data_IF_227272943320
#
_entry.id   IF_227272943320
#
_cell.length_a   1.000
_cell.length_b   1.000
_cell.length_c   1.000
_cell.angle_alpha   90.00
_cell.angle_beta   90.00
_cell.angle_gamma   90.00
#
_symmetry.space_group_name_H-M   'P 1'
#
loop_
_entity.id
_entity.type
_entity.pdbx_description
1 polymer ?
#
# COMPACT_ATOMS: atom_id res chain seq x y z
N UNK A 1 -50.40 -20.83 10.09
CA UNK A 1 -49.73 -19.94 9.28
C UNK A 1 -48.39 -19.50 10.46
N UNK A 2 -47.62 -20.36 10.90
CA UNK A 2 -46.41 -20.38 11.43
C UNK A 2 -46.35 -18.89 11.72
N UNK A 3 -46.02 -17.96 12.72
CA UNK A 3 -45.19 -17.04 13.33
C UNK A 3 -43.84 -17.17 13.47
N UNK A 4 -43.32 -16.37 11.84
CA UNK A 4 -41.67 -16.55 12.69
C UNK A 4 -41.14 -15.49 13.27
N UNK A 5 -40.98 -15.70 14.05
CA UNK A 5 -40.42 -15.02 15.26
C UNK A 5 -39.28 -14.20 14.64
N UNK A 6 -39.40 -13.10 14.22
CA UNK A 6 -37.94 -11.81 13.89
C UNK A 6 -36.92 -12.03 15.05
N UNK A 7 -35.72 -12.76 14.91
CA UNK A 7 -34.90 -12.85 16.05
C UNK A 7 -34.25 -11.56 16.19
N UNK A 8 -34.69 -10.17 17.26
CA UNK A 8 -34.40 -8.67 17.08
C UNK A 8 -32.61 -8.99 17.43
N UNK A 9 -31.84 -8.45 16.73
CA UNK A 9 -30.12 -8.40 16.44
C UNK A 9 -29.55 -7.73 17.51
N UNK A 10 -28.68 -7.75 18.19
CA UNK A 10 -27.93 -7.42 19.16
C UNK A 10 -27.20 -6.17 18.43
N UNK A 11 -27.34 -4.72 19.33
CA UNK A 11 -26.44 -3.44 18.71
C UNK A 11 -24.65 -3.83 18.96
N UNK A 12 -23.90 -3.43 18.06
CA UNK A 12 -22.72 -3.66 17.55
C UNK A 12 -22.23 -2.33 17.71
N UNK A 13 -20.96 -2.39 18.69
CA UNK A 13 -20.31 -0.83 18.66
C UNK A 13 -18.91 -1.08 17.74
N UNK A 14 -19.05 -0.69 16.03
CA UNK A 14 -17.99 -1.10 14.81
C UNK A 14 -17.87 0.06 14.66
N UNK A 15 -18.17 1.16 14.97
CA UNK A 15 -18.25 2.92 13.89
C UNK A 15 -16.03 3.26 14.43
N UNK A 16 -16.04 2.84 13.09
CA UNK A 16 -14.25 2.90 13.51
C UNK A 16 -14.03 4.30 13.48
N UNK A 17 -14.93 5.53 12.97
CA UNK A 17 -14.46 7.00 13.55
C UNK A 17 -14.37 7.54 14.82
N UNK A 18 -14.95 6.41 15.71
CA UNK A 18 -15.15 6.63 17.24
C UNK A 18 -13.99 6.05 17.92
N UNK A 19 -13.82 4.87 17.26
CA UNK A 19 -12.04 3.76 17.87
C UNK A 19 -11.02 4.48 17.28
N UNK A 20 -10.20 4.76 18.61
CA UNK A 20 -8.80 5.37 18.66
C UNK A 20 -7.85 4.09 18.02
N UNK A 21 -7.60 4.46 16.77
CA UNK A 21 -6.24 3.04 16.00
C UNK A 21 -5.33 3.83 16.55
N UNK A 22 -3.93 2.75 17.00
CA UNK A 22 -2.88 2.79 17.49
C UNK A 22 -1.82 3.19 15.92
N UNK A 23 -0.75 3.67 15.87
CA UNK A 23 0.37 3.54 14.69
C UNK A 23 0.23 2.80 14.51
N UNK A 24 1.15 1.54 14.68
CA UNK A 24 0.95 0.05 14.14
C UNK A 24 -0.55 -0.09 13.54
N UNK A 25 -1.39 -0.42 13.88
CA UNK A 25 -3.16 -0.48 13.14
C UNK A 25 -3.14 0.48 12.06
N UNK A 26 -2.92 1.17 11.61
CA UNK A 26 -2.64 2.13 10.68
C UNK A 26 -1.63 1.82 9.43
N UNK A 27 -0.51 1.64 10.19
CA UNK A 27 0.51 0.84 9.02
C UNK A 27 -0.31 -0.38 8.35
N UNK A 28 -0.70 -1.12 9.48
CA UNK A 28 -0.91 -2.77 8.70
C UNK A 28 -2.69 -2.73 8.02
N UNK A 29 -3.19 -1.62 8.11
CA UNK A 29 -4.41 -1.51 6.92
C UNK A 29 -3.62 -0.56 5.73
N UNK A 30 -2.41 0.15 5.87
CA UNK A 30 -2.15 0.63 4.66
C UNK A 30 -0.88 -0.25 3.75
N UNK A 31 -0.58 -1.12 5.04
CA UNK A 31 0.00 -2.51 3.96
C UNK A 31 -0.71 -3.77 3.29
N UNK A 32 -1.84 -3.57 4.05
CA UNK A 32 -3.03 -4.41 3.31
C UNK A 32 -3.57 -3.46 2.07
N UNK A 33 -3.81 -2.44 2.11
CA UNK A 33 -4.45 -1.83 1.07
C UNK A 33 -3.19 -1.19 -0.27
N UNK A 34 -1.67 -0.86 -0.25
CA UNK A 34 -1.10 -0.96 -0.46
C UNK A 34 -0.23 -2.39 -1.64
N UNK A 35 -0.53 -3.72 -0.77
CA UNK A 35 -0.35 -4.92 -1.55
C UNK A 35 -1.56 -5.40 -2.66
N UNK A 36 -2.90 -4.86 -1.85
CA UNK A 36 -3.96 -5.04 -2.81
C UNK A 36 -4.11 -3.76 -3.99
N UNK A 37 -3.62 -3.01 -3.71
CA UNK A 37 -3.11 -1.87 -4.98
C UNK A 37 -2.73 -2.15 -6.01
N UNK A 38 -1.30 -2.63 -5.52
CA UNK A 38 -0.38 -3.16 -6.69
C UNK A 38 -0.59 -4.34 -7.39
N UNK A 39 -1.18 -5.66 -6.65
CA UNK A 39 -1.87 -6.21 -7.44
C UNK A 39 -2.73 -6.13 -8.49
N UNK A 40 -3.61 -4.88 -8.46
CA UNK A 40 -4.77 -4.64 -9.10
C UNK A 40 -4.21 -3.59 -10.29
N UNK A 41 -2.69 -2.99 -10.34
CA UNK A 41 -1.96 -2.67 -10.89
C UNK A 41 -1.10 -3.51 -12.01
N UNK A 42 -0.85 -4.54 -11.20
CA UNK A 42 0.08 -5.16 -12.30
C UNK A 42 -0.06 -5.30 -13.80
N UNK A 43 -1.49 -5.92 -14.24
CA UNK A 43 -1.71 -5.55 -15.81
C UNK A 43 -1.37 -4.18 -16.73
N UNK A 44 -1.60 -3.15 -15.86
CA UNK A 44 -1.33 -1.98 -15.97
C UNK A 44 0.54 -1.48 -16.11
N UNK A 45 1.28 -2.02 -15.26
CA UNK A 45 2.41 -1.90 -14.98
C UNK A 45 3.24 -2.99 -16.46
N UNK A 46 2.88 -4.39 -16.13
CA UNK A 46 3.53 -5.21 -17.01
C UNK A 46 2.80 -4.80 -19.05
N UNK A 47 1.89 -3.90 -19.21
CA UNK A 47 1.56 -3.00 -20.24
C UNK A 47 2.75 -1.89 -20.70
N UNK A 48 2.82 -1.30 -19.68
CA UNK A 48 4.00 -0.10 -19.74
C UNK A 48 5.25 -0.79 -19.92
N UNK A 49 5.47 -1.85 -19.06
CA UNK A 49 6.47 -3.04 -19.67
C UNK A 49 7.28 -3.38 -21.25
N UNK A 50 5.84 -3.71 -21.29
CA UNK A 50 5.56 -4.05 -22.75
C UNK A 50 6.10 -3.02 -23.81
N UNK A 51 5.27 -1.90 -23.52
CA UNK A 51 5.44 -0.68 -24.48
C UNK A 51 7.02 -0.44 -24.23
N UNK A 52 7.18 -0.52 -23.63
CA UNK A 52 9.05 0.08 -23.21
C UNK A 52 10.07 -0.94 -24.10
N UNK A 53 9.34 -2.24 -24.09
CA UNK A 53 10.24 -3.25 -25.14
C UNK A 53 10.26 -3.53 -26.28
N UNK A 54 8.42 -3.49 -27.17
CA UNK A 54 8.69 -3.77 -28.05
C UNK A 54 9.25 -3.49 -29.93
N UNK A 55 8.89 -1.62 -29.24
CA UNK A 55 9.28 -0.83 -30.74
C UNK A 55 9.74 0.10 -30.31
N UNK A 56 11.11 0.59 -31.47
CA UNK A 56 10.89 2.42 -30.95
C UNK A 56 9.84 3.25 -31.46
N UNK A 57 8.62 2.43 -31.56
CA UNK A 57 7.11 3.49 -31.89
C UNK A 57 6.47 3.36 -30.46
N UNK A 58 6.56 2.07 -29.97
CA UNK A 58 5.87 1.66 -29.10
C UNK A 58 6.97 2.87 -27.45
N UNK A 59 7.77 3.11 -27.76
CA UNK A 59 8.39 3.19 -26.75
C UNK A 59 8.54 4.97 -26.58
N UNK A 60 7.97 5.35 -27.89
CA UNK A 60 7.46 6.62 -27.59
C UNK A 60 6.27 7.09 -27.35
N UNK A 61 5.29 6.09 -27.22
CA UNK A 61 4.04 5.86 -26.63
C UNK A 61 4.24 6.08 -25.31
N UNK A 62 5.07 5.12 -24.70
CA UNK A 62 5.56 4.76 -23.38
C UNK A 62 5.97 6.00 -22.99
N UNK A 63 6.58 6.76 -23.76
CA UNK A 63 7.53 8.09 -22.90
C UNK A 63 6.30 9.18 -23.00
N UNK A 64 5.54 9.28 -23.68
CA UNK A 64 4.18 10.01 -23.98
C UNK A 64 3.09 10.00 -22.56
N UNK A 65 2.66 8.65 -22.43
CA UNK A 65 2.10 8.10 -21.36
C UNK A 65 2.91 8.22 -20.19
N UNK A 66 3.91 7.82 -19.60
CA UNK A 66 4.80 8.28 -18.69
C UNK A 66 5.33 9.82 -18.29
N UNK A 67 5.16 10.41 -19.47
CA UNK A 67 5.54 11.75 -19.03
C UNK A 67 4.24 12.65 -18.59
N UNK A 68 2.82 11.92 -18.62
CA UNK A 68 1.62 12.80 -18.56
C UNK A 68 1.68 12.98 -16.92
N UNK A 69 1.41 14.38 -16.59
CA UNK A 69 1.72 14.66 -15.03
C UNK A 69 0.67 13.85 -14.29
N UNK A 70 -0.33 13.61 -14.73
CA UNK A 70 -1.09 12.35 -13.68
C UNK A 70 -0.74 11.06 -14.11
N UNK A 71 -0.39 10.61 -14.90
CA UNK A 71 0.65 9.36 -14.88
C UNK A 71 1.87 9.17 -13.82
N UNK A 72 2.72 9.98 -14.16
CA UNK A 72 3.71 10.31 -13.05
C UNK A 72 3.12 10.51 -11.53
N UNK A 73 1.93 11.06 -11.25
CA UNK A 73 1.32 10.95 -9.97
C UNK A 73 1.24 9.59 -9.46
N UNK A 74 0.37 8.94 -10.47
CA UNK A 74 -0.20 7.06 -10.45
C UNK A 74 1.04 6.45 -9.84
N UNK A 75 2.25 6.89 -10.55
CA UNK A 75 3.24 5.92 -10.55
C UNK A 75 3.68 6.26 -9.66
N UNK A 76 4.17 7.67 -8.73
CA UNK A 76 4.42 7.91 -7.08
C UNK A 76 3.58 7.40 -5.95
N UNK A 77 2.49 7.56 -6.63
CA UNK A 77 1.46 6.74 -5.62
C UNK A 77 2.06 4.92 -5.24
N UNK A 78 1.90 3.95 -6.56
CA UNK A 78 2.48 2.62 -7.06
C UNK A 78 4.06 2.80 -6.55
N UNK A 79 4.89 3.53 -6.35
CA UNK A 79 6.37 3.58 -5.93
C UNK A 79 6.40 3.58 -4.58
N UNK A 80 5.57 4.77 -3.83
CA UNK A 80 5.10 4.47 -2.54
C UNK A 80 4.75 3.57 -2.17
N UNK A 81 3.80 2.67 -2.68
CA UNK A 81 2.98 2.07 -2.35
C UNK A 81 3.56 -0.11 -2.11
N UNK A 82 4.74 0.20 -3.04
CA UNK A 82 5.63 -0.64 -3.26
C UNK A 82 7.05 -0.42 -2.30
N UNK A 83 7.37 0.81 -1.90
CA UNK A 83 8.36 0.64 -0.81
C UNK A 83 7.64 0.62 0.79
N UNK A 84 5.95 1.21 0.76
CA UNK A 84 5.64 0.76 2.14
C UNK A 84 5.38 -0.70 2.27
N UNK A 85 4.73 -1.35 0.93
CA UNK A 85 4.15 -2.66 1.43
C UNK A 85 5.57 -3.49 2.05
N UNK A 86 6.67 -3.19 1.20
CA UNK A 86 8.01 -4.27 0.83
C UNK A 86 8.62 -3.51 2.46
N UNK A 87 8.93 -2.71 2.98
CA UNK A 87 9.22 -2.29 4.44
C UNK A 87 8.82 -2.89 5.70
N UNK A 88 7.23 -2.95 5.07
CA UNK A 88 6.13 -3.27 6.26
C UNK A 88 6.56 -4.98 5.92
N UNK A 89 6.32 -5.42 5.04
CA UNK A 89 6.70 -6.81 4.89
C UNK A 89 8.07 -7.56 5.79
N UNK A 90 8.90 -6.47 5.27
CA UNK A 90 10.15 -7.07 6.03
C UNK A 90 9.98 -6.92 7.73
N UNK A 91 9.22 -5.98 8.20
CA UNK A 91 8.53 -6.03 9.37
C UNK A 91 8.09 -6.99 10.15
N UNK A 92 6.58 -7.43 9.42
CA UNK A 92 5.99 -8.75 9.63
C UNK A 92 6.84 -10.00 9.86
N UNK A 93 7.62 -9.71 8.78
CA UNK A 93 8.32 -11.23 9.19
C UNK A 93 9.37 -11.22 10.72
N UNK A 94 10.07 -10.09 10.58
CA UNK A 94 10.81 -10.11 11.78
C UNK A 94 9.98 -10.12 13.17
N UNK A 95 8.58 -9.65 13.20
CA UNK A 95 7.31 -10.00 14.58
C UNK A 95 7.17 -11.83 14.26
N UNK A 96 7.15 -12.01 13.01
CA UNK A 96 6.81 -14.02 12.76
C UNK A 96 8.30 -14.74 13.54
N UNK A 97 9.32 -13.49 13.55
CA UNK A 97 10.43 -14.41 14.47
C UNK A 97 10.49 -14.15 15.71
N UNK A 98 9.28 -13.37 16.32
CA UNK A 98 9.51 -12.69 17.47
C UNK A 98 10.35 -11.78 18.16
N UNK A 99 10.73 -11.04 16.82
CA UNK A 99 11.70 -10.22 16.96
C UNK A 99 10.67 -8.76 17.27
N UNK A 100 10.33 -7.60 18.30
CA UNK A 100 10.37 -6.59 18.45
C UNK A 100 8.61 -6.93 18.46
N UNK A 101 8.15 -7.86 19.07
CA UNK A 101 6.71 -7.98 19.31
C UNK A 101 6.08 -6.90 20.68
N UNK A 102 7.11 -6.53 21.68
CA UNK A 102 7.15 -5.59 22.74
C UNK A 102 6.25 -4.32 22.59
N UNK A 103 5.12 -3.78 22.78
CA UNK A 103 4.44 -2.64 22.91
C UNK A 103 5.72 -1.27 22.17
N UNK A 104 6.88 -1.18 23.07
CA UNK A 104 7.88 0.04 22.63
C UNK A 104 8.08 -0.53 21.14
N UNK A 105 9.46 -1.52 21.16
CA UNK A 105 9.63 -1.96 19.68
C UNK A 105 8.62 -1.69 18.82
N UNK A 106 7.52 -2.48 19.21
CA UNK A 106 6.51 -2.19 17.73
C UNK A 106 5.80 -1.21 17.34
N UNK A 107 5.92 0.05 18.32
CA UNK A 107 5.71 1.13 17.88
C UNK A 107 6.97 1.76 17.30
N UNK A 108 8.15 1.84 17.71
CA UNK A 108 9.53 2.16 17.08
C UNK A 108 9.55 1.93 15.37
N UNK A 109 9.70 0.31 15.60
CA UNK A 109 9.70 0.16 14.57
C UNK A 109 8.42 0.07 13.22
N UNK A 110 7.52 0.56 13.73
CA UNK A 110 6.39 1.13 12.80
C UNK A 110 6.41 2.46 12.14
N UNK A 111 7.14 3.27 13.34
CA UNK A 111 8.26 4.74 12.69
C UNK A 111 8.99 4.62 11.64
N UNK A 112 9.92 3.34 11.80
CA UNK A 112 11.03 3.55 11.05
C UNK A 112 10.54 3.04 9.78
N UNK A 113 9.71 2.07 9.47
CA UNK A 113 8.56 1.28 8.23
C UNK A 113 8.36 2.63 7.53
N UNK A 114 7.30 3.63 8.35
CA UNK A 114 6.99 4.87 7.89
C UNK A 114 7.76 6.20 7.14
N UNK A 115 8.75 6.13 8.15
CA UNK A 115 10.05 7.03 7.95
C UNK A 115 10.94 6.46 6.78
N UNK A 116 11.27 5.26 6.72
CA UNK A 116 11.85 5.08 5.53
C UNK A 116 11.43 5.03 4.12
N UNK A 117 10.28 4.32 4.42
CA UNK A 117 9.25 4.47 2.88
C UNK A 117 9.14 5.35 2.14
N UNK A 118 8.92 6.19 3.20
CA UNK A 118 8.59 7.64 2.86
C UNK A 118 9.99 8.98 1.97
N UNK A 119 11.02 8.25 2.61
CA UNK A 119 12.46 9.01 2.65
C UNK A 119 12.60 8.49 0.96
N UNK A 120 12.57 7.26 1.43
CA UNK A 120 12.78 6.27 -0.79
C UNK A 120 11.75 6.93 -1.51
N UNK A 121 10.76 6.72 -1.60
CA UNK A 121 9.52 7.41 -2.19
C UNK A 121 10.30 9.23 -2.88
N UNK A 122 10.63 9.81 -1.28
CA UNK A 122 11.25 11.03 -1.65
C UNK A 122 12.42 10.92 -2.79
N UNK A 123 13.30 10.49 -2.65
CA UNK A 123 14.52 10.33 -3.45
C UNK A 123 14.69 9.01 -4.68
N UNK A 124 13.79 8.26 -4.70
CA UNK A 124 13.07 8.01 -5.95
C UNK A 124 11.94 8.63 -6.89
N UNK A 125 11.20 8.84 -6.45
CA UNK A 125 10.42 9.94 -6.72
C UNK A 125 10.70 10.87 -7.64
N UNK A 126 11.76 12.05 -7.31
CA UNK A 126 12.97 12.70 -7.90
C UNK A 126 13.21 12.63 -9.46
N UNK A 127 13.48 10.96 -9.78
CA UNK A 127 13.67 10.22 -10.51
C UNK A 127 12.72 10.31 -11.61
N UNK A 128 11.33 10.07 -11.46
CA UNK A 128 10.37 9.93 -12.23
C UNK A 128 9.64 11.03 -12.35
N UNK A 129 10.34 12.69 -11.95
CA UNK A 129 9.51 13.80 -12.31
C UNK A 129 10.91 14.55 -13.31
#
# INVERSE_FOLDING_TARGET
MSEIAIKKERPKHLDLLVIKQPLPAIASILHRVSGAGLFLMLPVLIWLLQLSLESPQSFETFRAVVGHPLAKLVLTGLLWAFLHHFCMGIRILLLDLDIGTDLKPSRTSTKAVLAVSLALTAILGVKLW
#
